data_IF_993247114506
#
_entry.id   IF_993247114506
#
_cell.length_a   1.000
_cell.length_b   1.000
_cell.length_c   1.000
_cell.angle_alpha   90.00
_cell.angle_beta   90.00
_cell.angle_gamma   90.00
#
_symmetry.space_group_name_H-M   'P 1'
#
loop_
_entity.id
_entity.type
_entity.pdbx_description
1 polymer ?
#
# COMPACT_ATOMS: atom_id res chain seq x y z
N UNK A 1 16.45 -16.47 -0.33
CA UNK A 1 16.00 -14.56 0.66
C UNK A 1 14.69 -15.21 -0.27
N UNK A 2 13.37 -15.01 0.86
CA UNK A 2 11.74 -15.22 0.28
C UNK A 2 11.51 -13.66 -0.57
N UNK A 3 11.08 -13.70 -1.44
CA UNK A 3 11.03 -12.35 -2.12
C UNK A 3 9.55 -11.75 -1.39
N UNK A 4 10.06 -10.67 -1.06
CA UNK A 4 8.48 -10.04 -0.38
C UNK A 4 7.28 -9.83 -1.46
N UNK A 5 6.42 -10.56 -1.24
CA UNK A 5 4.99 -10.18 -1.71
C UNK A 5 4.25 -9.14 -2.53
N UNK A 6 4.62 -8.00 -1.46
CA UNK A 6 4.10 -7.21 -1.83
C UNK A 6 4.88 -5.70 -1.72
N UNK A 7 5.08 -4.70 -2.79
CA UNK A 7 5.46 -3.80 -2.45
C UNK A 7 4.99 -2.27 -2.87
N UNK A 8 4.91 -1.21 -2.02
CA UNK A 8 4.17 -0.27 -1.67
C UNK A 8 4.90 1.44 -2.29
N UNK A 9 4.26 1.91 -3.47
CA UNK A 9 4.88 3.34 -3.57
C UNK A 9 4.07 3.97 -3.27
N UNK A 10 4.79 5.81 -3.21
CA UNK A 10 3.65 6.64 -2.92
C UNK A 10 4.49 7.76 -4.23
N UNK A 11 3.47 8.13 -5.57
CA UNK A 11 3.91 8.65 -6.44
C UNK A 11 5.32 8.30 -7.82
N UNK A 12 5.06 6.99 -7.48
CA UNK A 12 6.12 6.46 -8.13
C UNK A 12 7.51 5.62 -7.19
N UNK A 13 7.59 6.41 -6.12
CA UNK A 13 8.66 6.20 -5.51
C UNK A 13 8.27 4.85 -4.64
N UNK A 14 9.66 4.19 -4.65
CA UNK A 14 8.85 2.66 -3.83
C UNK A 14 9.95 2.69 -2.35
N UNK A 15 8.72 2.75 -1.75
CA UNK A 15 8.73 3.00 -0.13
C UNK A 15 9.50 1.50 0.67
N UNK A 16 8.70 0.65 0.56
CA UNK A 16 8.34 -0.97 1.47
C UNK A 16 8.11 -1.90 1.07
N UNK A 17 8.62 -3.35 1.24
CA UNK A 17 8.19 -4.51 1.06
C UNK A 17 7.66 -5.06 1.81
N UNK A 18 6.65 -6.18 1.94
CA UNK A 18 5.88 -6.47 2.74
C UNK A 18 5.43 -7.99 2.44
N UNK A 19 5.71 -8.89 3.16
CA UNK A 19 5.00 -10.51 3.17
C UNK A 19 3.34 -10.69 2.53
N UNK A 20 2.80 -9.62 3.57
CA UNK A 20 1.07 -9.06 3.44
C UNK A 20 0.80 -8.15 3.21
N UNK A 21 -0.43 -7.52 2.74
CA UNK A 21 -1.46 -6.30 2.63
C UNK A 21 -1.33 -6.05 3.93
N UNK A 22 -1.68 -7.08 5.05
CA UNK A 22 -2.04 -6.67 6.46
C UNK A 22 -0.97 -6.11 7.09
N UNK A 23 0.52 -6.50 7.00
CA UNK A 23 1.74 -5.61 7.29
C UNK A 23 2.19 -4.26 6.45
N UNK A 24 1.66 -4.38 5.45
CA UNK A 24 1.98 -3.33 4.91
C UNK A 24 0.91 -1.91 5.14
N UNK A 25 -0.46 -2.57 5.66
CA UNK A 25 -1.82 -1.96 6.44
C UNK A 25 -1.25 -0.94 7.70
N UNK A 26 -0.49 -2.40 8.93
CA UNK A 26 -0.06 -1.58 9.72
C UNK A 26 0.72 -0.48 9.55
N UNK A 27 2.05 -0.86 8.92
CA UNK A 27 3.26 -0.17 8.33
C UNK A 27 2.71 1.56 8.30
N UNK A 28 1.66 1.30 7.20
CA UNK A 28 1.27 3.02 6.61
C UNK A 28 0.69 3.20 7.73
N UNK A 29 -0.22 2.90 8.39
CA UNK A 29 -1.49 3.65 9.30
C UNK A 29 -0.66 3.53 10.81
N UNK A 30 0.53 3.37 10.74
CA UNK A 30 1.93 3.50 11.81
C UNK A 30 2.34 4.95 11.58
N UNK A 31 2.45 5.45 10.22
CA UNK A 31 2.87 6.56 9.61
C UNK A 31 1.59 8.07 9.25
N UNK A 32 0.57 7.73 8.76
CA UNK A 32 -0.34 8.90 8.15
C UNK A 32 -1.76 8.36 9.20
N UNK A 33 -1.92 7.53 10.22
CA UNK A 33 -2.83 7.10 10.75
C UNK A 33 -4.00 6.60 9.91
N UNK A 34 -5.45 6.67 10.83
CA UNK A 34 -6.36 5.49 10.07
C UNK A 34 -6.53 4.52 10.26
N UNK A 35 -7.60 3.81 8.91
CA UNK A 35 -7.98 2.47 9.08
C UNK A 35 -7.93 2.22 7.41
N UNK A 36 -6.60 1.86 7.08
CA UNK A 36 -6.43 1.67 5.48
C UNK A 36 -6.24 0.48 4.98
N UNK A 37 -6.19 -0.65 5.81
CA UNK A 37 -6.20 -2.11 5.45
C UNK A 37 -7.57 -2.31 3.96
N UNK A 38 -8.95 -2.14 4.05
CA UNK A 38 -9.39 -1.84 2.98
C UNK A 38 -9.31 -1.16 1.78
N UNK A 39 -8.69 0.17 2.49
CA UNK A 39 -8.35 0.65 1.04
C UNK A 39 -7.00 0.52 0.08
N UNK A 40 -6.10 -0.03 1.09
CA UNK A 40 -5.00 -0.87 0.50
C UNK A 40 -5.16 -2.32 -0.60
N UNK A 41 -6.00 -2.79 0.00
CA UNK A 41 -6.97 -4.05 -0.96
C UNK A 41 -7.52 -3.44 -1.61
N UNK A 42 -7.72 -2.41 -2.43
CA UNK A 42 -8.44 -1.78 -3.00
C UNK A 42 -7.52 -1.46 -4.21
N UNK A 43 -6.56 -0.68 -3.77
CA UNK A 43 -5.32 -0.24 -4.29
C UNK A 43 -4.44 -1.13 -5.30
N UNK A 44 -4.82 -2.48 -4.34
CA UNK A 44 -4.20 -3.43 -4.73
C UNK A 44 -4.80 -4.37 -6.19
N UNK A 45 -6.09 -4.55 -5.94
CA UNK A 45 -7.16 -4.45 -6.87
C UNK A 45 -7.39 -3.91 -8.20
N UNK A 46 -6.55 -2.34 -7.79
CA UNK A 46 -6.55 -2.17 -9.47
C UNK A 46 -7.68 -0.43 -8.95
N UNK A 47 -8.07 -0.14 -7.74
CA UNK A 47 -8.42 0.97 -7.34
C UNK A 47 -7.87 2.53 -7.36
N UNK A 48 -8.34 3.18 -8.01
CA UNK A 48 -7.42 4.75 -8.01
C UNK A 48 -8.23 5.76 -7.03
N UNK A 49 -7.31 6.03 -5.95
CA UNK A 49 -8.02 7.05 -4.98
C UNK A 49 -8.07 8.80 -5.62
N UNK A 50 -8.96 9.20 -5.43
CA UNK A 50 -9.18 10.77 -5.86
C UNK A 50 -8.24 11.95 -4.44
N UNK A 51 -8.01 12.76 -5.35
CA UNK A 51 -7.26 13.39 -4.70
C UNK A 51 -7.09 14.37 -2.90
N UNK A 52 -8.16 13.88 -2.44
CA UNK A 52 -8.74 13.97 -1.37
C UNK A 52 -8.66 12.81 -0.38
N UNK A 53 -8.11 11.89 -1.17
CA UNK A 53 -8.30 10.70 -0.14
C UNK A 53 -6.89 10.55 0.68
N UNK A 54 -6.51 10.02 1.55
CA UNK A 54 -5.55 10.03 2.03
C UNK A 54 -4.40 8.67 1.56
N UNK A 55 -5.28 8.24 0.66
CA UNK A 55 -4.62 7.22 -0.57
C UNK A 55 -3.83 7.32 -1.50
N UNK A 56 -4.27 8.79 -1.86
CA UNK A 56 -3.97 9.85 -3.09
C UNK A 56 -2.26 9.56 -3.46
N UNK A 57 -1.81 8.71 -4.76
CA UNK A 57 -0.93 8.59 -5.02
C UNK A 57 0.30 7.74 -4.41
N UNK A 58 -0.92 7.00 -3.68
CA UNK A 58 0.04 5.52 -2.88
C UNK A 58 -0.77 4.10 -4.14
N UNK A 59 -0.12 3.12 -3.99
CA UNK A 59 -0.01 2.12 -5.11
C UNK A 59 0.52 1.01 -4.28
N UNK A 60 0.03 -0.28 -4.48
CA UNK A 60 0.26 -1.80 -3.91
C UNK A 60 0.31 -2.58 -5.39
N UNK A 61 1.93 -3.23 -5.15
CA UNK A 61 1.89 -4.02 -6.30
C UNK A 61 2.56 -5.50 -5.57
N UNK A 62 1.93 -6.48 -6.33
CA UNK A 62 2.51 -7.76 -5.90
C UNK A 62 3.37 -7.93 -6.95
N UNK A 63 4.35 -8.56 -6.08
CA UNK A 63 5.64 -8.90 -6.70
C UNK A 63 5.52 -10.54 -6.94
N UNK A 64 5.15 -11.43 -8.13
CA UNK A 64 4.90 -12.57 -8.70
C UNK A 64 6.43 -12.99 -9.21
#
# INVERSE_FOLDING_TARGET
MKTKNYSLYKNGTHLHEFDTIKECATWLENIIGGALYEGLRALRDGWKPMEHSQLYGYEVKTNN
#
